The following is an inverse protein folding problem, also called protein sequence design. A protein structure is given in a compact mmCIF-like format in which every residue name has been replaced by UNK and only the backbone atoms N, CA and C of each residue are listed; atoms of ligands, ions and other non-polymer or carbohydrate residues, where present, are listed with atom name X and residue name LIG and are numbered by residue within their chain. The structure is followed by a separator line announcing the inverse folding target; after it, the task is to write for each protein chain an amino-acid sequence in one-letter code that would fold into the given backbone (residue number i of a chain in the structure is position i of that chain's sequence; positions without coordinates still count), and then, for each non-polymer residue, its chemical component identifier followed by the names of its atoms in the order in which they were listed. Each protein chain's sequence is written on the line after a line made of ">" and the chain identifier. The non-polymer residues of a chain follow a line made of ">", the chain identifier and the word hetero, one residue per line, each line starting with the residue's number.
data_IF_472940822601
#
_entry.id   IF_472940822601
#
_cell.length_a   1.000
_cell.length_b   1.000
_cell.length_c   1.000
_cell.angle_alpha   90.00
_cell.angle_beta   90.00
_cell.angle_gamma   90.00
#
_symmetry.space_group_name_H-M   'P 1'
#
loop_
_entity.id
_entity.type
_entity.pdbx_description
1 polymer ?
#
# COMPACT_ATOMS: atom_id res chain seq x y z
N UNK A 1 18.68 23.88 10.33
CA UNK A 1 18.29 22.86 11.28
C UNK A 1 16.94 23.14 11.92
N UNK A 2 16.95 24.23 11.81
CA UNK A 2 15.37 24.90 12.09
C UNK A 2 14.60 24.46 11.32
N UNK A 3 14.56 24.38 9.98
CA UNK A 3 13.34 24.16 8.96
C UNK A 3 13.39 23.00 9.04
N UNK A 4 14.21 22.00 9.39
CA UNK A 4 13.89 20.19 9.00
C UNK A 4 12.63 19.98 10.47
N UNK A 5 13.10 20.97 11.55
CA UNK A 5 12.82 20.57 12.88
C UNK A 5 11.31 21.23 12.82
N UNK A 6 11.21 21.88 12.55
CA UNK A 6 9.83 22.64 12.12
C UNK A 6 8.58 22.15 11.39
N UNK A 7 9.48 21.36 9.86
CA UNK A 7 8.25 20.56 9.16
C UNK A 7 8.37 19.25 10.17
N UNK A 8 9.17 18.65 10.23
CA UNK A 8 8.48 17.38 11.90
C UNK A 8 7.66 17.72 12.69
N UNK A 9 7.88 18.43 12.92
CA UNK A 9 6.82 18.67 14.08
C UNK A 9 5.50 19.24 13.53
N UNK A 10 5.65 19.78 12.64
CA UNK A 10 3.90 19.96 12.18
C UNK A 10 3.84 18.53 11.88
N UNK A 11 4.46 17.31 10.89
CA UNK A 11 3.90 16.26 10.97
C UNK A 11 3.54 15.74 11.70
N UNK A 12 4.33 15.82 13.02
CA UNK A 12 3.74 14.73 13.91
C UNK A 12 3.12 15.43 14.54
N UNK A 13 2.34 16.79 14.69
CA UNK A 13 1.29 17.38 15.34
C UNK A 13 -0.09 17.29 14.10
N UNK A 14 0.38 17.11 12.97
CA UNK A 14 -0.57 16.41 11.80
C UNK A 14 -1.34 14.76 12.14
N UNK A 15 -0.30 13.77 12.71
CA UNK A 15 -0.38 12.74 12.83
C UNK A 15 -1.79 12.76 13.53
N UNK A 16 -1.92 13.06 15.13
CA UNK A 16 -3.01 12.56 16.01
C UNK A 16 -3.81 13.55 15.39
N UNK A 17 -4.21 14.60 14.74
CA UNK A 17 -5.20 14.80 14.46
C UNK A 17 -6.28 14.39 13.28
N UNK A 18 -4.95 13.60 12.32
CA UNK A 18 -5.49 13.19 10.95
C UNK A 18 -6.07 11.38 11.64
N UNK A 19 -5.32 10.66 12.66
CA UNK A 19 -5.61 9.54 13.14
C UNK A 19 -7.38 10.13 13.89
N UNK A 20 -7.16 11.15 14.59
CA UNK A 20 -8.50 11.07 15.07
C UNK A 20 -9.75 11.20 14.14
N UNK A 21 -9.73 12.25 13.06
CA UNK A 21 -10.34 12.34 12.18
C UNK A 21 -10.82 10.87 10.92
N UNK A 22 -9.60 9.76 11.13
CA UNK A 22 -9.66 8.52 10.40
C UNK A 22 -10.97 7.94 11.43
N UNK A 23 -10.86 8.08 12.14
CA UNK A 23 -11.53 7.18 13.98
C UNK A 23 -12.77 7.59 13.80
N UNK A 24 -13.13 8.84 14.05
CA UNK A 24 -14.27 9.39 13.77
C UNK A 24 -15.31 9.70 12.77
N UNK A 25 -14.41 9.13 11.66
CA UNK A 25 -15.33 9.19 10.40
C UNK A 25 -15.59 7.43 10.32
N UNK A 26 -14.66 6.88 10.82
CA UNK A 26 -15.05 4.65 10.46
C UNK A 26 -15.86 5.24 11.34
N UNK A 27 -16.23 5.35 12.63
CA UNK A 27 -17.25 5.34 13.63
C UNK A 27 -18.57 5.58 13.41
N UNK A 28 -18.32 6.48 12.90
CA UNK A 28 -19.70 7.42 12.20
C UNK A 28 -20.39 7.01 11.04
N UNK A 29 -19.18 5.95 9.83
CA UNK A 29 -19.74 5.41 8.78
C UNK A 29 -20.50 4.07 9.55
N UNK A 30 -19.75 3.50 10.93
CA UNK A 30 -20.52 2.12 10.63
C UNK A 30 -21.51 2.54 11.70
N UNK A 31 -21.61 3.22 12.32
CA UNK A 31 -22.69 3.72 13.03
C UNK A 31 -24.38 3.56 12.02
N UNK A 32 -23.78 3.55 10.70
CA UNK A 32 -25.53 3.62 10.07
C UNK A 32 -25.24 2.32 9.24
N UNK A 33 -24.71 1.48 10.32
CA UNK A 33 -24.91 -0.51 9.92
C UNK A 33 -26.34 -0.49 10.22
N UNK A 34 -27.09 -0.96 9.46
CA UNK A 34 -28.46 -1.80 9.48
C UNK A 34 -28.54 -2.74 10.48
N UNK A 35 -27.38 -3.58 10.53
CA UNK A 35 -27.16 -4.36 11.36
C UNK A 35 -27.05 -4.36 12.70
N UNK A 36 -27.51 -4.86 13.66
CA UNK A 36 -27.46 -4.95 14.95
C UNK A 36 -26.17 -5.45 16.03
N UNK A 37 -25.50 -5.48 16.00
CA UNK A 37 -24.28 -5.88 16.44
C UNK A 37 -24.41 -7.44 17.50
N UNK A 38 -25.58 -6.75 18.39
CA UNK A 38 -26.60 -8.47 19.17
C UNK A 38 -26.83 -9.88 18.02
N UNK A 39 -27.42 -9.28 16.97
CA UNK A 39 -27.48 -9.95 16.31
C UNK A 39 -26.23 -11.30 15.62
N UNK A 40 -25.41 -9.98 15.40
CA UNK A 40 -24.07 -10.81 15.09
C UNK A 40 -23.28 -11.40 15.87
N UNK A 41 -23.31 -11.06 17.12
CA UNK A 41 -22.90 -11.65 18.54
C UNK A 41 -23.54 -12.90 18.96
N UNK A 42 -24.74 -12.61 19.06
CA UNK A 42 -25.82 -14.19 19.70
C UNK A 42 -26.55 -14.62 18.82
N UNK A 43 -26.51 -14.51 17.69
CA UNK A 43 -26.99 -15.19 16.09
C UNK A 43 -28.17 -14.25 16.19
N UNK A 44 -29.10 -14.68 14.77
CA UNK A 44 -30.22 -14.41 14.51
C UNK A 44 -31.47 -15.19 15.34
N UNK A 45 -31.33 -15.80 16.01
CA UNK A 45 -32.36 -16.64 17.00
C UNK A 45 -32.22 -15.63 18.16
N UNK A 46 -31.32 -14.99 18.56
CA UNK A 46 -31.26 -14.38 19.90
C UNK A 46 -32.90 -13.84 20.34
N UNK A 47 -33.15 -14.36 21.88
CA UNK A 47 -34.57 -13.21 22.39
C UNK A 47 -34.45 -12.23 22.67
N UNK A 48 -35.32 -11.57 22.43
CA UNK A 48 -35.05 -10.12 22.59
C UNK A 48 -34.85 -9.48 24.24
N UNK A 49 -34.71 -10.59 25.01
CA UNK A 49 -34.28 -10.59 26.60
C UNK A 49 -32.84 -9.94 26.19
N UNK A 50 -32.32 -11.13 25.72
CA UNK A 50 -30.83 -11.61 25.43
C UNK A 50 -30.33 -10.27 24.56
N UNK A 51 -31.07 -9.87 23.50
CA UNK A 51 -30.57 -8.77 22.91
C UNK A 51 -30.31 -7.13 23.70
N UNK A 52 -31.40 -7.17 24.40
CA UNK A 52 -31.51 -5.88 25.12
C UNK A 52 -30.45 -6.01 26.24
N UNK A 53 -30.13 -7.45 26.99
CA UNK A 53 -29.40 -7.03 27.73
C UNK A 53 -27.82 -6.78 27.21
N UNK A 54 -27.23 -7.20 26.41
CA UNK A 54 -27.04 -7.30 25.10
C UNK A 54 -26.13 -5.28 24.35
N UNK A 55 -27.09 -5.10 24.49
CA UNK A 55 -27.37 -3.50 24.59
C UNK A 55 -26.89 -3.06 25.66
N UNK A 56 -27.46 -2.79 26.66
CA UNK A 56 -27.10 -2.26 28.23
C UNK A 56 -26.15 -2.83 28.39
N UNK A 57 -24.83 -4.00 28.52
CA UNK A 57 -23.54 -4.34 28.87
C UNK A 57 -22.86 -3.58 27.90
N UNK A 58 -23.33 -3.31 26.73
CA UNK A 58 -22.25 -2.68 25.73
C UNK A 58 -22.55 -1.08 25.30
N UNK A 59 -23.34 -0.89 26.02
CA UNK A 59 -24.00 0.58 25.79
C UNK A 59 -23.98 1.15 24.44
N UNK A 60 -24.91 0.47 23.61
CA UNK A 60 -25.00 0.57 22.55
C UNK A 60 -26.57 1.21 22.43
N UNK A 61 -27.31 1.65 23.36
CA UNK A 61 -28.65 2.65 23.29
C UNK A 61 -27.98 4.10 23.90
N UNK A 62 -26.56 4.36 23.70
CA UNK A 62 -26.18 5.59 24.44
C UNK A 62 -25.84 6.18 23.34
N UNK A 63 -25.87 7.37 23.53
CA UNK A 63 -25.34 8.00 22.04
C UNK A 63 -24.59 8.55 21.55
N UNK A 64 -24.01 8.65 20.26
CA UNK A 64 -22.97 8.03 19.56
C UNK A 64 -21.49 9.12 20.13
N UNK A 65 -21.68 9.98 20.78
CA UNK A 65 -20.33 10.71 21.40
C UNK A 65 -19.73 9.54 22.05
N UNK A 66 -20.74 9.58 23.46
CA UNK A 66 -20.76 8.36 24.35
C UNK A 66 -19.83 7.14 23.60
N UNK A 67 -20.16 6.72 22.98
CA UNK A 67 -19.83 5.53 22.56
C UNK A 67 -18.74 5.60 21.82
N UNK A 68 -18.63 7.02 20.72
CA UNK A 68 -17.42 7.42 20.39
C UNK A 68 -16.48 7.49 21.21
N UNK A 69 -16.16 8.12 22.81
CA UNK A 69 -15.75 8.35 23.52
C UNK A 69 -14.51 6.81 24.46
N UNK A 70 -16.00 6.28 24.75
CA UNK A 70 -15.39 4.10 25.07
C UNK A 70 -14.64 3.64 24.60
N UNK A 71 -14.80 3.85 22.57
CA UNK A 71 -14.87 3.12 21.63
C UNK A 71 -12.77 3.62 21.75
N UNK A 72 -12.55 5.04 21.67
CA UNK A 72 -11.21 5.69 21.97
C UNK A 72 -10.89 5.19 23.04
N UNK A 73 -11.47 5.16 23.98
CA UNK A 73 -10.80 4.46 25.34
C UNK A 73 -10.20 2.92 24.91
N UNK A 74 -10.96 2.07 24.52
CA UNK A 74 -10.74 0.77 24.13
C UNK A 74 -9.65 0.82 23.05
N UNK A 75 -9.15 1.23 22.44
CA UNK A 75 -8.67 1.79 21.54
C UNK A 75 -7.19 1.81 21.98
N UNK A 76 -7.22 3.25 22.65
CA UNK A 76 -5.38 3.55 23.12
C UNK A 76 -5.23 2.45 24.19
N UNK A 77 -6.20 1.31 24.48
CA UNK A 77 -5.84 0.08 25.77
C UNK A 77 -5.18 -0.81 24.92
N UNK A 78 -5.78 -0.96 23.37
CA UNK A 78 -4.99 -1.95 22.29
C UNK A 78 -6.25 -2.85 22.22
N UNK A 79 -7.30 -2.72 22.68
CA UNK A 79 -8.70 -3.44 22.62
C UNK A 79 -9.36 -3.20 21.45
N UNK A 80 -9.61 -3.72 20.38
CA UNK A 80 -10.38 -3.59 19.47
C UNK A 80 -11.79 -4.55 19.12
N UNK A 81 -11.97 -4.75 20.63
CA UNK A 81 -13.24 -6.18 20.53
C UNK A 81 -12.59 -7.37 19.86
N UNK A 82 -13.70 -7.73 19.60
CA UNK A 82 -13.88 -9.13 19.14
C UNK A 82 -14.53 -9.56 17.72
N UNK A 83 -14.64 -10.43 17.01
CA UNK A 83 -15.53 -10.54 15.93
C UNK A 83 -16.13 -12.23 15.98
N UNK A 84 -16.46 -12.53 14.82
CA UNK A 84 -17.25 -14.01 14.86
C UNK A 84 -18.13 -14.53 16.56
N UNK A 85 -18.67 -15.67 15.82
CA UNK A 85 -19.84 -16.61 17.27
C UNK A 85 -18.27 -16.86 17.73
N UNK A 86 -16.99 -17.32 17.82
CA UNK A 86 -15.78 -17.96 18.42
C UNK A 86 -15.25 -16.74 19.26
N UNK A 87 -15.59 -15.53 19.10
CA UNK A 87 -15.82 -13.91 19.72
C UNK A 87 -13.56 -13.97 19.53
N UNK A 88 -13.31 -14.10 18.42
CA UNK A 88 -11.84 -14.09 17.95
C UNK A 88 -11.49 -12.68 18.17
N UNK A 89 -9.89 -12.20 18.66
CA UNK A 89 -9.36 -10.77 18.65
C UNK A 89 -9.18 -10.30 17.36
N UNK A 90 -9.94 -9.12 17.22
CA UNK A 90 -9.85 -8.54 16.25
C UNK A 90 -7.91 -7.77 16.23
N UNK A 91 -7.36 -7.78 17.40
CA UNK A 91 -6.18 -6.94 17.43
C UNK A 91 -4.61 -8.67 16.59
N UNK A 92 -5.50 -9.51 17.27
CA UNK A 92 -4.57 -10.76 16.87
C UNK A 92 -4.77 -11.26 14.98
N UNK A 93 -6.22 -10.43 14.76
CA UNK A 93 -6.44 -10.89 13.65
C UNK A 93 -5.48 -9.73 12.69
N UNK A 94 -5.02 -8.40 13.03
CA UNK A 94 -4.68 -7.58 12.27
C UNK A 94 -2.84 -7.89 12.38
N UNK A 95 -2.87 -8.17 13.37
CA UNK A 95 -0.97 -8.51 13.65
C UNK A 95 -0.57 -9.36 12.84
N UNK A 96 -1.94 -10.55 12.15
CA UNK A 96 -1.10 -11.42 11.31
C UNK A 96 -1.30 -11.06 9.97
N UNK A 97 -2.25 -10.22 9.37
CA UNK A 97 -2.64 -9.68 8.45
C UNK A 97 -2.21 -8.68 7.49
N UNK A 98 -1.49 -7.47 8.86
CA UNK A 98 -0.71 -6.62 8.43
C UNK A 98 0.38 -6.79 7.50
N UNK A 99 1.48 -7.70 8.37
CA UNK A 99 2.29 -7.93 7.56
C UNK A 99 2.46 -8.82 6.30
N UNK A 100 1.33 -9.57 6.14
CA UNK A 100 1.13 -9.80 4.82
C UNK A 100 1.19 -8.70 3.83
N UNK A 101 0.19 -8.07 4.05
CA UNK A 101 -0.56 -6.52 3.22
C UNK A 101 1.23 -5.91 2.89
N UNK A 102 1.84 -5.75 4.20
CA UNK A 102 3.42 -4.47 3.80
C UNK A 102 4.24 -5.19 3.14
N UNK A 103 4.30 -6.67 3.39
CA UNK A 103 5.25 -7.75 2.42
C UNK A 103 4.64 -7.58 1.43
N UNK A 104 3.79 -7.58 0.53
CA UNK A 104 3.17 -7.70 -0.73
C UNK A 104 3.35 -6.41 -1.33
N UNK A 105 3.13 -4.56 -0.61
CA UNK A 105 3.33 -3.70 -0.60
C UNK A 105 4.64 -3.39 -1.72
N UNK A 106 5.60 -3.79 -0.59
CA UNK A 106 6.95 -3.72 -1.00
C UNK A 106 7.51 -4.89 -1.94
N UNK A 107 7.17 -5.48 -2.09
CA UNK A 107 7.85 -6.37 -3.07
C UNK A 107 7.13 -6.04 -4.02
N UNK A 108 5.91 -5.72 -4.61
CA UNK A 108 5.43 -5.13 -5.63
C UNK A 108 6.18 -3.83 -6.04
N UNK A 109 6.48 -2.85 -4.47
CA UNK A 109 7.08 -1.31 -4.89
C UNK A 109 8.37 -1.70 -5.20
N UNK A 110 9.41 -3.04 -5.04
CA UNK A 110 10.62 -3.17 -5.28
C UNK A 110 10.49 -3.77 -7.06
N UNK A 111 9.71 -4.78 -7.46
CA UNK A 111 9.55 -5.09 -8.33
C UNK A 111 9.48 -3.56 -9.29
N UNK A 112 8.28 -3.14 -9.32
CA UNK A 112 8.03 -1.70 -10.04
C UNK A 112 9.15 -0.44 -10.30
N UNK A 113 10.05 -0.41 -8.70
CA UNK A 113 10.89 0.01 -8.67
C UNK A 113 12.14 -0.51 -9.90
N UNK A 114 12.69 -1.47 -9.74
CA UNK A 114 13.43 -1.88 -10.60
C UNK A 114 13.29 -2.07 -11.84
N UNK A 115 11.84 -2.37 -12.47
CA UNK A 115 11.89 -2.64 -13.73
C UNK A 115 11.88 -1.32 -14.06
N UNK A 116 11.17 -0.17 -13.68
CA UNK A 116 10.96 0.88 -14.29
C UNK A 116 12.25 1.45 -14.11
N UNK A 117 12.94 2.00 -13.73
CA UNK A 117 14.35 2.11 -13.09
C UNK A 117 15.25 1.59 -14.64
N UNK A 118 15.24 0.49 -14.75
CA UNK A 118 15.97 0.03 -15.85
C UNK A 118 15.16 0.37 -17.57
N UNK A 119 13.54 0.04 -17.46
CA UNK A 119 13.02 0.37 -18.30
C UNK A 119 13.40 1.97 -18.80
N UNK A 120 12.87 2.83 -18.10
CA UNK A 120 13.62 3.94 -18.17
C UNK A 120 14.31 4.67 -18.67
N UNK A 121 15.93 4.76 -18.02
CA UNK A 121 16.98 4.30 -18.60
C UNK A 121 17.31 4.13 -19.60
N UNK A 122 16.91 2.87 -20.12
CA UNK A 122 17.12 2.17 -21.58
C UNK A 122 16.42 2.99 -22.40
N UNK A 123 15.07 3.34 -22.23
CA UNK A 123 14.63 3.86 -23.30
C UNK A 123 14.73 5.23 -23.41
N UNK A 124 15.52 6.59 -22.42
CA UNK A 124 16.58 7.80 -22.12
C UNK A 124 17.75 7.41 -23.21
N UNK A 125 18.01 6.52 -23.48
CA UNK A 125 19.43 6.02 -23.58
C UNK A 125 19.20 5.51 -25.40
N UNK A 126 18.13 5.24 -25.74
CA UNK A 126 17.63 4.74 -27.03
C UNK A 126 16.42 5.73 -27.12
N UNK A 127 16.89 6.79 -27.58
CA UNK A 127 15.69 7.84 -26.95
C UNK A 127 15.46 8.24 -28.69
N UNK A 128 14.06 8.30 -29.32
CA UNK A 128 13.67 7.67 -30.20
C UNK A 128 14.00 6.92 -31.14
N UNK A 129 14.38 6.11 -30.99
CA UNK A 129 14.75 4.22 -31.95
C UNK A 129 13.58 3.82 -31.09
N UNK A 130 13.80 2.19 -31.64
CA UNK A 130 12.97 1.46 -31.09
C UNK A 130 12.96 0.87 -29.65
N UNK A 131 13.94 0.47 -29.39
CA UNK A 131 13.82 0.72 -28.08
C UNK A 131 12.65 1.48 -27.09
N UNK A 132 13.04 2.45 -27.55
CA UNK A 132 12.16 3.46 -26.24
C UNK A 132 11.11 3.48 -27.18
N UNK A 133 10.41 3.18 -28.35
CA UNK A 133 8.90 3.09 -28.82
C UNK A 133 8.32 1.83 -28.12
N UNK A 134 8.89 0.69 -28.04
CA UNK A 134 8.41 -0.49 -27.85
C UNK A 134 8.29 -0.09 -26.03
N UNK A 135 8.98 0.73 -25.18
CA UNK A 135 9.24 0.76 -23.59
C UNK A 135 8.18 1.90 -23.55
N UNK A 136 7.79 2.43 -24.85
CA UNK A 136 6.40 3.78 -23.85
C UNK A 136 5.09 2.59 -24.83
N UNK A 137 5.13 1.89 -25.61
CA UNK A 137 3.94 1.33 -25.35
C UNK A 137 3.68 0.67 -24.65
N UNK A 138 4.81 -0.60 -23.76
CA UNK A 138 4.49 -1.02 -22.49
C UNK A 138 4.13 -0.23 -21.48
N UNK A 139 4.73 0.91 -21.28
CA UNK A 139 4.37 2.05 -20.72
C UNK A 139 3.14 2.20 -20.65
N UNK A 140 2.86 2.63 -21.59
CA UNK A 140 1.07 2.88 -22.26
C UNK A 140 0.12 1.67 -21.86
N UNK A 141 0.52 0.65 -22.17
CA UNK A 141 -0.22 -0.53 -21.10
C UNK A 141 -0.16 -0.95 -20.21
N UNK A 142 1.15 -0.52 -19.39
CA UNK A 142 1.33 -0.95 -17.76
C UNK A 142 -0.09 0.43 -17.20
N UNK A 143 0.13 1.39 -18.10
CA UNK A 143 -1.24 2.61 -17.47
C UNK A 143 -2.85 2.29 -17.00
N UNK A 144 -2.59 1.68 -18.50
CA UNK A 144 -4.07 1.84 -18.66
C UNK A 144 -4.42 0.01 -18.31
N UNK A 145 -3.72 -0.76 -18.14
CA UNK A 145 -4.26 -2.31 -17.49
C UNK A 145 -4.57 -1.88 -15.87
N UNK A 146 -5.94 -2.20 -15.51
CA UNK A 146 -5.92 -2.44 -14.06
C UNK A 146 -5.56 -2.92 -13.50
N UNK A 147 -5.05 -3.20 -12.27
CA UNK A 147 -3.96 -4.08 -11.38
C UNK A 147 -4.74 -5.46 -11.35
N UNK A 148 -6.21 -5.56 -10.98
CA UNK A 148 -6.98 -6.72 -10.59
C UNK A 148 -7.40 -7.55 -11.92
N UNK A 149 -8.00 -7.18 -13.15
CA UNK A 149 -7.93 -7.60 -14.43
C UNK A 149 -6.54 -8.68 -14.53
N UNK A 150 -4.95 -7.97 -14.79
CA UNK A 150 -4.04 -8.54 -15.00
C UNK A 150 -3.67 -9.27 -13.77
N UNK A 151 -4.05 -9.48 -12.38
CA UNK A 151 -4.44 -10.50 -11.70
C UNK A 151 -5.13 -11.73 -12.73
N UNK A 152 -6.21 -11.36 -12.45
CA UNK A 152 -7.27 -12.92 -13.11
C UNK A 152 -6.38 -13.46 -14.63
N UNK A 153 -5.62 -12.75 -15.16
CA UNK A 153 -5.06 -13.11 -16.30
C UNK A 153 -3.74 -13.77 -15.95
N UNK A 154 -3.22 -13.27 -14.87
CA UNK A 154 -1.58 -14.17 -14.01
C UNK A 154 -2.29 -15.15 -13.99
N UNK A 155 -3.36 -15.01 -12.89
CA UNK A 155 -4.21 -16.80 -12.59
C UNK A 155 -4.52 -17.53 -13.29
N UNK A 156 -4.88 -17.46 -14.82
CA UNK A 156 -5.55 -17.82 -15.79
C UNK A 156 -4.34 -18.92 -16.61
N UNK A 157 -3.01 -17.89 -16.86
CA UNK A 157 -2.27 -18.17 -17.85
C UNK A 157 -1.58 -19.16 -16.67
N UNK A 158 -0.73 -18.80 -15.28
CA UNK A 158 -0.12 -19.53 -14.52
C UNK A 158 -0.19 -20.65 -14.19
N UNK A 159 -1.33 -20.52 -13.37
CA UNK A 159 -1.59 -21.50 -12.16
C UNK A 159 -2.78 -22.05 -13.05
N UNK A 160 -3.68 -21.78 -14.03
CA UNK A 160 -5.04 -22.48 -14.78
C UNK A 160 -4.25 -23.28 -15.39
N UNK A 161 -3.82 -22.61 -16.55
CA UNK A 161 -3.26 -23.28 -17.94
C UNK A 161 -1.79 -24.06 -17.85
N UNK A 162 -0.85 -23.17 -17.71
CA UNK A 162 0.70 -23.42 -17.15
C UNK A 162 0.92 -24.54 -16.19
N UNK A 163 0.13 -24.30 -14.94
CA UNK A 163 0.05 -25.36 -13.52
C UNK A 163 1.12 -24.84 -13.06
N UNK A 164 2.11 -23.91 -13.42
CA UNK A 164 3.25 -23.57 -12.80
C UNK A 164 3.54 -23.13 -11.30
N UNK A 165 2.44 -21.44 -11.45
CA UNK A 165 2.76 -21.16 -10.15
C UNK A 165 0.87 -21.40 -9.50
N UNK A 166 0.92 -21.12 -7.62
CA UNK A 166 -0.31 -21.58 -7.20
C UNK A 166 -1.26 -20.55 -6.90
N UNK A 167 -2.88 -20.11 -7.41
CA UNK A 167 -3.08 -18.77 -7.19
C UNK A 167 -3.55 -18.70 -5.68
N UNK A 168 -3.62 -19.78 -4.95
CA UNK A 168 -4.59 -19.89 -3.99
C UNK A 168 -3.95 -20.73 -2.77
N UNK A 169 -4.25 -21.05 -1.72
CA UNK A 169 -4.08 -21.71 -0.71
C UNK A 169 -3.08 -20.89 0.65
N UNK A 170 -2.61 -21.91 1.48
CA UNK A 170 -1.91 -21.37 2.88
C UNK A 170 -0.49 -20.59 2.48
N UNK A 171 -0.42 -19.48 2.67
CA UNK A 171 0.91 -18.85 2.74
C UNK A 171 1.97 -19.32 3.89
N UNK A 172 2.85 -19.89 3.11
CA UNK A 172 4.01 -20.93 3.99
C UNK A 172 4.96 -19.45 4.10
N UNK A 173 5.32 -19.52 5.66
CA UNK A 173 6.59 -18.65 6.34
C UNK A 173 7.79 -18.57 4.90
N UNK A 174 8.37 -17.16 4.71
CA UNK A 174 9.36 -17.10 4.13
C UNK A 174 10.55 -18.22 4.81
N UNK A 175 10.67 -17.85 6.20
CA UNK A 175 12.26 -18.55 6.67
C UNK A 175 12.15 -20.25 7.07
N UNK A 176 10.74 -21.02 6.59
CA UNK A 176 11.08 -21.87 6.36
C UNK A 176 10.48 -22.56 4.92
N UNK A 177 10.20 -21.85 4.01
CA UNK A 177 9.87 -22.61 2.60
C UNK A 177 9.88 -20.97 1.89
N UNK A 178 10.95 -20.78 1.59
CA UNK A 178 10.98 -19.20 0.86
C UNK A 178 10.71 -19.50 -0.93
N UNK A 179 11.04 -20.84 -1.37
CA UNK A 179 10.18 -20.79 -3.09
C UNK A 179 8.86 -20.97 -2.39
N UNK A 180 8.19 -21.70 -1.59
CA UNK A 180 6.88 -21.72 -1.83
C UNK A 180 5.80 -20.46 -1.57
N UNK A 181 6.82 -19.29 -0.36
CA UNK A 181 6.10 -18.00 -0.65
C UNK A 181 6.41 -17.06 -1.37
N UNK A 182 7.61 -17.66 -2.46
CA UNK A 182 7.54 -16.46 -3.20
C UNK A 182 6.81 -17.04 -4.96
N UNK A 183 6.74 -18.14 -4.81
CA UNK A 183 5.68 -19.14 -5.84
C UNK A 183 4.08 -18.07 -5.14
N UNK A 184 3.85 -17.93 -4.33
CA UNK A 184 2.64 -17.31 -3.95
C UNK A 184 2.73 -15.60 -3.87
N UNK A 185 3.64 -15.25 -3.74
CA UNK A 185 3.71 -14.15 -3.54
C UNK A 185 3.93 -13.25 -4.93
N UNK A 186 5.09 -13.88 -6.03
CA UNK A 186 5.08 -13.05 -7.32
C UNK A 186 4.13 -12.70 -8.28
N UNK A 187 2.95 -13.79 -8.48
CA UNK A 187 1.70 -13.12 -9.20
C UNK A 187 1.28 -11.80 -8.69
N UNK A 188 0.16 -11.99 -7.43
CA UNK A 188 0.03 -10.12 -6.71
C UNK A 188 0.96 -9.82 -6.55
N UNK A 189 2.31 -10.10 -6.56
CA UNK A 189 3.29 -8.27 -6.58
C UNK A 189 3.75 -7.81 -8.03
N UNK A 190 3.82 -8.77 -8.85
CA UNK A 190 3.56 -8.39 -10.81
C UNK A 190 2.63 -7.72 -10.76
N UNK A 191 1.60 -8.16 -10.31
CA UNK A 191 -0.03 -7.76 -10.65
C UNK A 191 -0.35 -6.25 -9.77
N UNK A 192 0.23 -6.34 -9.00
CA UNK A 192 -0.15 -4.98 -8.22
C UNK A 192 1.23 -3.60 -8.65
N UNK A 193 2.32 -4.52 -9.06
CA UNK A 193 3.59 -3.37 -9.39
C UNK A 193 3.20 -3.10 -11.03
N UNK A 194 2.69 -3.68 -11.76
CA UNK A 194 2.96 -3.41 -13.55
C UNK A 194 2.06 -2.29 -13.47
N UNK A 195 1.10 -1.67 -13.21
CA UNK A 195 0.38 0.17 -13.41
C UNK A 195 1.69 0.73 -12.96
N UNK A 196 2.49 1.03 -11.51
CA UNK A 196 3.42 1.52 -11.41
C UNK A 196 4.15 1.70 -12.06
N UNK A 197 4.80 0.38 -12.58
CA UNK A 197 6.21 0.02 -13.61
C UNK A 197 5.72 1.05 -14.72
N UNK A 198 4.79 1.02 -15.31
CA UNK A 198 4.25 1.92 -16.34
C UNK A 198 4.35 3.68 -15.85
N UNK A 199 4.02 3.72 -15.52
CA UNK A 199 4.11 5.19 -14.43
C UNK A 199 5.56 5.36 -14.23
N UNK A 200 6.10 4.68 -13.65
CA UNK A 200 7.73 4.78 -13.44
C UNK A 200 8.78 5.21 -14.22
N UNK A 201 8.24 4.15 -15.42
CA UNK A 201 9.31 4.15 -16.54
C UNK A 201 9.33 5.39 -17.17
N UNK A 202 7.87 6.09 -17.76
CA UNK A 202 7.83 7.38 -18.18
C UNK A 202 8.71 8.80 -17.00
N UNK A 203 8.24 8.46 -15.89
CA UNK A 203 8.63 9.69 -15.18
C UNK A 203 10.72 9.35 -15.06
N UNK A 204 11.23 8.05 -15.32
CA UNK A 204 12.75 8.17 -15.36
C UNK A 204 12.85 8.26 -16.48
N UNK A 205 12.86 7.80 -17.42
CA UNK A 205 12.62 8.52 -19.01
C UNK A 205 12.53 10.16 -19.19
N UNK A 206 11.91 10.25 -18.77
CA UNK A 206 11.61 12.26 -18.84
C UNK A 206 12.92 12.99 -18.45
N UNK A 207 12.72 12.06 -16.69
CA UNK A 207 14.42 12.56 -16.06
C UNK A 207 15.37 12.74 -16.58
N UNK A 208 15.86 11.34 -16.89
CA UNK A 208 17.04 10.87 -18.17
C UNK A 208 17.05 12.05 -19.06
N UNK A 209 16.42 12.17 -20.13
CA UNK A 209 16.42 12.69 -21.35
C UNK A 209 16.29 14.42 -21.20
N UNK A 210 15.88 14.94 -19.93
CA UNK A 210 16.30 15.91 -19.05
C UNK A 210 17.67 16.41 -18.78
N UNK A 211 18.08 15.64 -18.19
CA UNK A 211 19.33 15.46 -17.32
C UNK A 211 20.43 15.55 -18.82
N UNK A 212 20.16 13.88 -19.76
CA UNK A 212 21.42 14.12 -20.77
C UNK A 212 21.23 15.58 -21.80
N UNK A 213 20.54 16.69 -21.57
CA UNK A 213 20.77 17.30 -22.42
C UNK A 213 21.09 18.67 -21.95
N UNK A 214 21.55 18.31 -20.59
CA UNK A 214 22.13 19.60 -19.90
C UNK A 214 23.67 19.97 -20.87
N UNK A 215 23.68 21.14 -20.28
CA UNK A 215 25.45 21.76 -21.18
C UNK A 215 26.86 20.69 -20.28
N UNK A 216 26.74 20.22 -18.66
CA UNK A 216 27.55 19.68 -18.36
C UNK A 216 28.07 18.27 -18.74
N UNK A 217 26.53 17.44 -19.38
CA UNK A 217 26.74 16.43 -20.14
C UNK A 217 27.57 16.53 -21.63
N UNK A 218 27.31 17.92 -22.10
CA UNK A 218 28.15 18.15 -23.60
C UNK A 218 29.55 18.18 -23.35
N UNK A 219 29.63 18.93 -22.29
CA UNK A 219 31.54 19.28 -21.83
C UNK A 219 31.96 18.35 -21.01
N UNK A 220 31.50 17.47 -20.43
CA UNK A 220 31.92 15.81 -20.01
C UNK A 220 32.44 15.52 -21.07
N UNK A 221 31.49 15.04 -22.55
CA UNK A 221 31.46 14.24 -23.36
C UNK A 221 32.92 14.69 -24.38
N UNK A 222 32.62 16.15 -24.49
CA UNK A 222 33.57 16.97 -25.13
C UNK A 222 34.83 16.95 -24.61
N UNK A 223 35.42 16.64 -23.06
CA UNK A 223 36.48 16.37 -22.14
C UNK A 223 36.95 15.09 -22.27
N UNK A 224 36.56 14.58 -23.11
CA UNK A 224 36.72 12.78 -23.62
C UNK A 224 36.50 11.87 -22.05
N UNK A 225 35.19 12.12 -21.35
CA UNK A 225 34.74 11.38 -19.93
C UNK A 225 34.39 10.26 -21.15
N UNK A 226 34.84 8.76 -20.28
CA UNK A 226 33.78 7.55 -20.81
C UNK A 226 32.12 7.77 -20.93
N UNK A 227 32.01 7.25 -21.89
CA UNK A 227 30.45 7.71 -21.83
C UNK A 227 29.62 6.58 -20.49
N UNK A 228 29.89 5.47 -19.85
CA UNK A 228 29.71 4.96 -18.59
C UNK A 228 29.74 5.97 -17.76
N UNK A 229 30.96 6.45 -17.21
CA UNK A 229 31.50 7.17 -16.16
C UNK A 229 29.95 8.92 -16.33
N UNK A 230 30.15 9.77 -17.68
CA UNK A 230 28.75 10.25 -17.89
C UNK A 230 27.63 10.00 -17.40
N UNK A 231 26.77 8.64 -18.10
CA UNK A 231 25.82 8.26 -17.99
C UNK A 231 25.55 7.95 -16.69
N UNK A 232 26.15 7.01 -16.22
CA UNK A 232 26.06 5.96 -14.61
C UNK A 232 26.42 6.98 -13.49
N UNK A 233 27.86 8.24 -13.64
CA UNK A 233 27.90 8.18 -12.22
C UNK A 233 26.96 9.90 -12.36
N UNK A 234 27.32 10.64 -13.39
CA UNK A 234 26.68 12.09 -13.63
C UNK A 234 25.61 12.38 -13.68
N UNK A 235 25.04 12.00 -14.94
CA UNK A 235 23.25 11.86 -15.19
C UNK A 235 22.27 11.20 -14.23
N UNK A 236 22.62 9.60 -14.21
CA UNK A 236 21.82 9.07 -13.19
C UNK A 236 21.59 9.45 -11.73
N UNK A 237 22.77 9.91 -11.38
CA UNK A 237 22.65 10.45 -9.73
C UNK A 237 21.63 11.26 -9.62
N UNK A 238 21.44 12.51 -10.69
CA UNK A 238 20.83 13.83 -10.76
C UNK A 238 19.27 13.47 -11.31
N UNK A 239 19.14 12.73 -12.37
CA UNK A 239 18.13 12.35 -12.80
C UNK A 239 17.19 11.43 -12.02
N UNK A 240 17.82 10.54 -11.03
CA UNK A 240 17.05 9.90 -9.99
C UNK A 240 16.30 10.49 -8.81
N UNK A 241 16.75 11.95 -8.35
CA UNK A 241 16.04 12.23 -7.41
C UNK A 241 14.55 12.78 -7.40
N UNK A 242 13.98 13.36 -8.63
CA UNK A 242 12.40 13.09 -9.04
C UNK A 242 11.78 11.39 -9.05
N UNK A 243 12.11 10.62 -9.74
CA UNK A 243 11.78 9.43 -9.82
C UNK A 243 11.77 8.74 -8.57
N UNK A 244 13.21 8.82 -7.49
CA UNK A 244 12.65 7.99 -6.30
C UNK A 244 11.91 8.67 -4.98
N UNK A 245 12.17 10.07 -5.69
CA UNK A 245 10.45 10.59 -4.85
C UNK A 245 9.45 10.51 -4.98
N UNK A 246 9.06 10.35 -6.37
CA UNK A 246 7.93 10.22 -6.53
C UNK A 246 7.60 8.31 -6.31
N UNK A 247 8.65 7.47 -6.30
CA UNK A 247 8.18 6.42 -6.12
C UNK A 247 7.69 6.00 -4.10
N UNK A 248 8.67 7.24 -3.66
CA UNK A 248 8.25 6.92 -2.32
C UNK A 248 6.86 7.25 -1.73
N UNK A 249 6.27 8.45 -2.80
CA UNK A 249 4.53 8.79 -2.40
C UNK A 249 3.55 7.67 -2.78
N UNK A 250 4.37 6.58 -3.72
CA UNK A 250 3.55 6.06 -4.45
C UNK A 250 3.25 4.11 -3.45
N UNK A 251 4.22 4.08 -2.41
CA UNK A 251 3.67 3.23 -1.48
C UNK A 251 2.52 3.11 -1.02
N UNK A 252 1.69 4.75 -0.72
CA UNK A 252 0.19 4.60 -0.31
C UNK A 252 -0.63 3.56 -1.03
N UNK A 253 -0.38 4.34 -2.13
CA UNK A 253 -0.52 3.70 -3.40
C UNK A 253 -1.20 2.59 -3.94
N UNK A 254 -0.21 1.84 -3.45
CA UNK A 254 0.25 0.29 -2.95
C UNK A 254 -0.56 -0.58 -2.27
N UNK A 255 -0.15 0.14 -0.95
CA UNK A 255 -1.31 -0.47 0.10
C UNK A 255 -2.75 -0.66 -0.21
N UNK A 256 -3.14 0.58 -0.80
CA UNK A 256 -5.01 1.00 -1.17
C UNK A 256 -5.10 -0.45 -2.38
N UNK A 257 -4.00 -0.59 -3.01
CA UNK A 257 -4.22 -1.43 -4.32
C UNK A 257 -4.08 -3.11 -3.79
N UNK A 258 -3.10 -3.27 -2.88
CA UNK A 258 -3.13 -5.01 -2.12
C UNK A 258 -4.14 -4.67 -1.71
N UNK A 259 -5.04 -4.63 -1.24
CA UNK A 259 -6.30 -4.91 -1.08
C UNK A 259 -7.34 -5.55 -1.50
N UNK A 260 -7.26 -5.21 -2.95
CA UNK A 260 -8.06 -5.68 -4.41
C UNK A 260 -7.36 -7.16 -4.80
N UNK A 261 -6.27 -7.03 -4.45
CA UNK A 261 -5.05 -8.30 -4.84
C UNK A 261 -5.03 -9.56 -4.33
N UNK A 262 -4.78 -8.57 -2.88
CA UNK A 262 -5.00 -9.65 -1.42
C UNK A 262 -6.51 -10.64 -1.66
N UNK A 263 -7.95 -10.01 -1.91
CA UNK A 263 -8.87 -10.65 -2.20
C UNK A 263 -8.96 -11.61 -3.24
N UNK A 264 -8.25 -11.53 -4.38
CA UNK A 264 -7.91 -11.96 -5.67
C UNK A 264 -7.45 -13.30 -5.60
N UNK A 265 -6.39 -13.20 -4.67
CA UNK A 265 -5.31 -14.64 -4.45
C UNK A 265 -5.34 -15.29 -3.52
N UNK A 266 -6.74 -14.82 -2.66
CA UNK A 266 -7.27 -15.18 -1.23
C UNK A 266 -5.90 -15.12 -0.31
N UNK A 267 -5.27 -14.13 -0.16
CA UNK A 267 -4.14 -13.45 0.50
C UNK A 267 -4.57 -13.40 2.01
N UNK A 268 -3.92 -13.84 3.18
CA UNK A 268 -4.24 -13.72 4.62
C UNK A 268 -4.17 -11.93 5.21
N UNK A 269 -4.32 -11.26 3.94
CA UNK A 269 -3.86 -9.81 4.61
C UNK A 269 -5.23 -9.15 5.04
N UNK A 270 -4.90 -7.65 4.96
CA UNK A 270 -5.76 -6.88 5.45
C UNK A 270 -6.88 -6.61 4.71
N UNK A 271 -6.58 -7.06 3.41
CA UNK A 271 -7.88 -6.72 2.48
C UNK A 271 -8.83 -8.26 2.30
N UNK A 272 -8.31 -9.23 2.70
CA UNK A 272 -9.12 -10.33 2.97
C UNK A 272 -9.91 -9.78 4.91
N UNK A 273 -9.19 -9.36 5.27
CA UNK A 273 -9.76 -9.22 6.77
C UNK A 273 -11.13 -8.20 6.41
N UNK A 274 -11.06 -7.19 5.59
CA UNK A 274 -12.02 -6.38 5.34
C UNK A 274 -13.13 -6.96 5.19
N UNK A 275 -13.25 -7.70 3.85
CA UNK A 275 -13.95 -8.46 2.80
C UNK A 275 -14.67 -9.87 3.94
N UNK A 276 -14.12 -10.13 4.76
CA UNK A 276 -14.38 -11.32 5.83
C UNK A 276 -15.48 -10.14 7.03
N UNK A 277 -14.69 -8.67 7.31
CA UNK A 277 -16.04 -8.19 8.54
C UNK A 277 -16.83 -7.69 7.20
N UNK A 278 -16.83 -6.93 6.50
CA UNK A 278 -18.30 -7.02 5.28
C UNK A 278 -18.99 -7.92 5.47
N UNK A 279 -18.68 -8.98 4.98
CA UNK A 279 -19.70 -9.78 4.75
C UNK A 279 -20.49 -10.45 5.75
N UNK A 280 -19.49 -10.56 7.21
CA UNK A 280 -19.75 -11.20 8.72
C UNK A 280 -20.54 -10.28 9.34
N UNK A 281 -21.17 -8.73 8.46
CA UNK A 281 -21.35 -7.86 9.70
C UNK A 281 -20.88 -7.58 10.17
N UNK A 282 -19.67 -7.79 10.56
CA UNK A 282 -18.85 -7.82 11.46
C UNK A 282 -18.03 -6.22 12.34
N UNK A 283 -18.52 -5.10 12.49
CA UNK A 283 -18.19 -3.95 12.86
C UNK A 283 -17.10 -3.57 13.50
N UNK A 284 -16.38 -4.53 14.23
CA UNK A 284 -15.58 -3.88 15.42
C UNK A 284 -14.40 -4.72 14.33
N UNK A 285 -14.55 -5.25 13.39
CA UNK A 285 -12.82 -5.93 12.41
C UNK A 285 -13.24 -4.84 11.61
N UNK A 286 -14.21 -4.53 10.95
CA UNK A 286 -13.90 -3.41 9.61
C UNK A 286 -13.15 -2.34 10.12
N UNK A 287 -13.55 -1.84 11.41
CA UNK A 287 -13.06 -0.43 11.71
C UNK A 287 -11.97 -0.90 12.26
N UNK A 288 -11.28 -1.57 12.78
CA UNK A 288 -9.94 -1.72 13.76
C UNK A 288 -8.98 -1.70 12.07
N UNK A 289 -9.80 -2.64 11.11
CA UNK A 289 -8.74 -3.32 10.03
C UNK A 289 -8.58 -1.55 8.84
N UNK A 290 -9.88 -0.71 9.03
CA UNK A 290 -9.67 0.67 8.38
C UNK A 290 -8.87 0.96 9.33
N UNK A 291 -9.06 1.24 10.22
CA UNK A 291 -8.27 2.40 11.02
C UNK A 291 -6.39 1.85 10.76
N UNK A 292 -6.39 0.99 11.32
CA UNK A 292 -5.09 0.15 11.14
C UNK A 292 -4.01 0.48 9.61
N UNK A 293 -5.09 0.29 8.80
CA UNK A 293 -4.65 0.90 7.15
C UNK A 293 -4.45 2.29 7.45
N UNK A 294 -5.13 2.65 7.70
CA UNK A 294 -5.27 4.13 7.82
C UNK A 294 -3.97 4.73 8.38
N UNK A 295 -4.03 4.26 9.66
CA UNK A 295 -2.85 4.74 10.54
C UNK A 295 -1.52 4.27 9.69
N UNK A 296 -1.20 3.35 9.31
CA UNK A 296 0.19 2.80 8.49
C UNK A 296 0.36 3.34 7.69
N UNK A 297 -0.60 3.84 6.56
CA UNK A 297 -0.41 5.00 5.28
C UNK A 297 -0.33 6.29 5.98
N UNK A 298 -0.80 6.93 6.65
CA UNK A 298 -0.26 7.91 7.62
C UNK A 298 1.36 8.09 7.89
N UNK A 299 1.52 6.77 8.22
CA UNK A 299 3.08 6.97 9.43
C UNK A 299 4.11 6.53 8.07
N UNK A 300 3.67 5.84 7.05
CA UNK A 300 4.12 5.53 6.02
C UNK A 300 4.63 6.91 5.03
N UNK A 301 3.54 7.60 4.96
CA UNK A 301 3.88 8.70 3.82
C UNK A 301 4.50 10.07 5.07
N UNK A 302 4.68 9.78 6.72
CA UNK A 302 5.15 10.82 6.98
C UNK A 302 7.02 10.05 6.68
N UNK A 303 7.22 8.69 7.03
CA UNK A 303 8.32 8.68 6.68
C UNK A 303 9.01 8.53 5.30
N UNK A 304 7.83 8.31 4.37
CA UNK A 304 8.29 9.03 3.16
C UNK A 304 9.11 10.29 2.80
N UNK A 305 8.04 11.38 3.55
CA UNK A 305 8.30 13.04 3.49
C UNK A 305 9.71 13.19 4.13
N UNK A 306 9.93 12.23 5.29
CA UNK A 306 11.28 12.69 5.96
C UNK A 306 12.32 11.93 5.23
N UNK A 307 11.95 10.87 4.58
CA UNK A 307 13.51 10.53 3.23
C UNK A 307 13.44 11.28 2.37
N UNK A 308 12.83 11.90 1.41
CA UNK A 308 12.65 12.96 0.16
C UNK A 308 13.18 14.37 1.12
N UNK A 309 13.29 14.99 2.19
CA UNK A 309 14.18 16.22 2.80
C UNK A 309 15.38 15.61 2.83
N UNK A 310 15.67 14.17 3.51
CA UNK A 310 17.24 13.61 3.69
C UNK A 310 17.93 13.68 2.37
N UNK A 311 16.90 13.24 0.88
CA UNK A 311 17.61 13.29 -0.09
C UNK A 311 17.93 14.41 -0.75
N UNK A 312 16.87 15.07 -0.58
CA UNK A 312 16.68 16.48 -1.78
C UNK A 312 17.49 17.39 -0.81
N UNK A 313 18.41 18.14 -0.62
CA UNK A 313 19.14 18.84 -0.13
C UNK A 313 18.05 20.50 -0.17
N UNK A 314 17.78 20.67 -1.97
CA UNK A 314 17.57 21.66 -2.27
C UNK A 314 16.06 22.65 -1.59
N UNK A 315 15.66 21.55 -0.77
CA UNK A 315 14.53 21.72 -0.17
C UNK A 315 14.55 22.56 1.50
N UNK A 316 16.09 22.39 1.77
CA UNK A 316 16.57 22.97 2.84
C UNK A 316 16.76 24.81 3.24
N UNK A 317 16.46 25.34 2.00
CA UNK A 317 16.70 26.62 1.65
C UNK A 317 16.00 27.29 1.97
N UNK A 318 14.44 26.88 1.62
CA UNK A 318 13.26 27.87 1.43
C UNK A 318 12.36 27.91 2.59
#
# INVERSE_FOLDING_TARGET
>A
MNNLLRLIGRRLVALPIMALGVTVLVFFLMSFSKTDPAYTALGDGASPEAVSEYHEKYGLDDPWPVRYVRYMGDLIHGDMGTYGAARNSVAKRISTALPVTMQLTFIGLAIGAVVSFLLGVIAALYRDKWPDQVIRVFSIAGLATPSFWLAVLLILLFSSYLKVLPASGALPHFTTNPAGYLGRMIMPAIALAFPLTGQMTRIVRTAMVEELDKDYVRMARGAGVPEKVVVGINVLRNALITPVTTLGLKIGYLMGGAVVIEVIFNLPGMGTAILQGVQGNEANLVQGVVIVVALAFIIINIVVDMLYLLINPRIRTV
#
